data_IF_107223927807
#
_entry.id   IF_107223927807
#
_cell.length_a   1.000
_cell.length_b   1.000
_cell.length_c   1.000
_cell.angle_alpha   90.00
_cell.angle_beta   90.00
_cell.angle_gamma   90.00
#
_symmetry.space_group_name_H-M   'P 1'
#
loop_
_entity.id
_entity.type
_entity.pdbx_description
1 polymer ?
#
# COMPACT_ATOMS: atom_id res chain seq x y z
N UNK A 1 -10.03 8.73 -6.35
CA UNK A 1 -8.56 9.26 -6.59
C UNK A 1 -8.28 10.24 -7.85
N UNK A 2 -8.50 9.37 -9.19
CA UNK A 2 -8.30 10.39 -10.48
C UNK A 2 -9.49 11.46 -10.48
N UNK A 3 -10.89 11.48 -10.18
CA UNK A 3 -11.53 12.75 -10.11
C UNK A 3 -11.31 13.28 -8.74
N UNK A 4 -10.25 13.15 -7.97
CA UNK A 4 -9.71 14.23 -7.02
C UNK A 4 -8.88 15.00 -7.62
N UNK A 5 -7.68 13.97 -8.44
CA UNK A 5 -6.72 15.33 -9.34
C UNK A 5 -7.28 15.91 -10.27
N UNK A 6 -8.56 15.65 -10.80
CA UNK A 6 -9.19 16.36 -11.82
C UNK A 6 -9.84 17.95 -10.90
N UNK A 7 -10.58 17.33 -9.98
CA UNK A 7 -11.08 18.34 -9.08
C UNK A 7 -9.89 19.41 -8.37
N UNK A 8 -8.71 18.69 -8.82
CA UNK A 8 -7.54 19.98 -8.09
C UNK A 8 -7.09 20.23 -9.32
N UNK A 9 -7.59 20.57 -10.29
CA UNK A 9 -7.36 21.11 -11.38
C UNK A 9 -5.84 20.29 -12.28
N UNK A 10 -5.55 18.95 -11.72
CA UNK A 10 -4.40 17.81 -12.12
C UNK A 10 -4.72 17.00 -12.68
N UNK A 11 -3.63 16.03 -13.74
CA UNK A 11 -4.26 15.08 -14.33
C UNK A 11 -2.62 14.38 -13.46
N UNK A 12 -2.98 12.97 -13.56
CA UNK A 12 -1.93 11.74 -13.13
C UNK A 12 -1.66 10.93 -14.18
N UNK A 13 -1.06 10.82 -15.02
CA UNK A 13 -0.48 10.35 -16.12
C UNK A 13 0.20 8.99 -15.78
N UNK A 14 0.28 8.74 -14.55
CA UNK A 14 0.94 7.76 -13.85
C UNK A 14 -0.14 6.55 -13.11
N UNK A 15 -1.44 7.75 -12.72
CA UNK A 15 -2.52 6.84 -12.03
C UNK A 15 -3.58 6.32 -13.24
N UNK A 16 -3.48 6.93 -14.36
CA UNK A 16 -4.19 6.76 -15.88
C UNK A 16 -3.29 5.31 -16.34
N UNK A 17 -1.70 5.12 -16.25
CA UNK A 17 -0.85 3.74 -16.58
C UNK A 17 -1.33 2.89 -15.42
N UNK A 18 -1.87 3.38 -14.27
CA UNK A 18 -2.02 2.26 -13.19
C UNK A 18 -3.35 1.39 -13.56
N UNK A 19 -4.50 2.62 -13.74
CA UNK A 19 -5.60 2.13 -14.56
C UNK A 19 -5.70 1.18 -15.56
N UNK A 20 -4.94 1.18 -16.92
CA UNK A 20 -4.51 0.19 -17.99
C UNK A 20 -3.99 -1.04 -17.10
N UNK A 21 -3.42 -0.79 -16.06
CA UNK A 21 -2.32 -1.76 -15.22
C UNK A 21 -3.34 -2.75 -14.66
N UNK A 22 -4.52 -1.96 -13.81
CA UNK A 22 -5.49 -2.87 -13.35
C UNK A 22 -6.16 -3.64 -14.00
N UNK A 23 -6.56 -2.60 -15.56
CA UNK A 23 -7.47 -3.54 -16.46
C UNK A 23 -6.52 -4.62 -17.22
N UNK A 24 -5.86 -4.70 -17.53
CA UNK A 24 -4.68 -5.56 -17.61
C UNK A 24 -4.27 -6.95 -16.92
N UNK A 25 -4.49 -6.49 -15.75
CA UNK A 25 -4.19 -7.72 -14.68
C UNK A 25 -5.67 -8.36 -13.97
N UNK A 26 -6.87 -7.81 -14.24
CA UNK A 26 -7.75 -8.48 -13.81
C UNK A 26 -8.50 -9.55 -13.27
N UNK A 27 -8.12 -10.44 -14.58
CA UNK A 27 -8.49 -12.59 -14.32
C UNK A 27 -7.54 -12.31 -12.96
N UNK A 28 -6.52 -11.76 -12.42
CA UNK A 28 -5.16 -11.95 -11.17
C UNK A 28 -6.09 -11.78 -10.24
N UNK A 29 -6.31 -10.29 -10.33
CA UNK A 29 -7.03 -9.50 -9.50
C UNK A 29 -8.29 -9.32 -8.83
N UNK A 30 -8.77 -10.31 -9.66
CA UNK A 30 -10.75 -10.99 -9.28
C UNK A 30 -10.28 -12.82 -8.22
N UNK A 31 -8.84 -12.67 -8.51
CA UNK A 31 -8.43 -14.53 -7.55
C UNK A 31 -8.47 -13.97 -6.31
N UNK A 32 -8.31 -13.14 -5.64
CA UNK A 32 -7.71 -12.24 -4.69
C UNK A 32 -8.67 -13.08 -3.04
N UNK A 33 -8.43 -13.35 -2.48
CA UNK A 33 -9.50 -13.68 -1.23
C UNK A 33 -9.58 -12.30 -0.61
N UNK A 34 -11.03 -11.55 0.06
CA UNK A 34 -11.23 -10.36 0.39
C UNK A 34 -11.27 -10.37 2.16
N UNK A 35 -10.63 -9.81 2.35
CA UNK A 35 -10.67 -9.73 4.28
C UNK A 35 -10.48 -8.10 4.20
N UNK A 36 -11.05 -8.12 6.17
CA UNK A 36 -10.66 -6.46 6.59
C UNK A 36 -8.91 -5.82 6.23
N UNK A 37 -8.59 -5.38 5.47
CA UNK A 37 -7.28 -4.74 5.32
C UNK A 37 -7.26 -3.56 5.95
N UNK A 38 -6.20 -3.39 6.38
CA UNK A 38 -5.97 -1.90 7.49
C UNK A 38 -5.16 -0.96 6.49
N UNK A 39 -4.21 -1.13 5.53
CA UNK A 39 -3.52 -0.53 4.83
C UNK A 39 -2.73 0.66 4.86
N UNK A 40 -2.45 1.09 6.60
CA UNK A 40 -1.40 1.96 7.08
C UNK A 40 -1.23 1.37 8.16
N UNK A 41 -0.98 0.39 8.12
CA UNK A 41 -0.30 -0.83 9.19
C UNK A 41 1.58 -0.42 9.37
N UNK A 42 1.69 0.75 10.03
CA UNK A 42 3.53 1.29 9.83
C UNK A 42 3.63 1.63 11.36
N UNK A 43 5.03 1.39 11.74
CA UNK A 43 5.43 1.94 12.78
C UNK A 43 4.68 3.21 13.48
N UNK A 44 3.78 4.45 13.34
CA UNK A 44 3.60 5.69 13.86
C UNK A 44 2.25 5.39 14.32
N UNK A 45 1.72 4.17 13.90
CA UNK A 45 0.39 3.81 13.61
C UNK A 45 0.23 2.67 14.50
N UNK A 46 1.02 2.21 15.70
CA UNK A 46 1.57 1.07 16.22
C UNK A 46 1.77 1.48 17.78
N UNK A 47 1.11 1.19 18.85
CA UNK A 47 1.16 1.43 19.60
C UNK A 47 1.79 0.44 20.81
N UNK A 48 3.16 0.22 21.45
CA UNK A 48 3.42 -0.98 22.56
C UNK A 48 3.30 -0.45 23.67
N UNK A 49 2.51 -1.49 24.61
CA UNK A 49 2.80 -0.83 25.75
C UNK A 49 3.05 -2.52 26.27
N UNK A 50 4.27 -2.23 27.35
CA UNK A 50 4.65 -2.83 28.17
C UNK A 50 3.74 -3.36 29.56
N UNK A 51 2.91 -4.48 30.17
CA UNK A 51 2.36 -4.53 31.39
C UNK A 51 3.07 -5.83 31.97
N UNK A 52 2.56 -6.08 33.01
CA UNK A 52 3.11 -7.06 34.04
C UNK A 52 4.62 -8.03 32.75
N UNK A 53 5.27 -7.21 31.85
CA UNK A 53 6.25 -8.61 31.29
C UNK A 53 5.91 -8.66 30.03
N UNK A 54 4.32 -8.22 29.61
CA UNK A 54 3.86 -8.84 28.33
C UNK A 54 3.69 -7.52 27.48
N UNK A 55 3.84 -7.76 26.01
CA UNK A 55 3.87 -6.64 25.23
C UNK A 55 2.15 -6.74 24.33
N UNK A 56 1.68 -5.38 24.75
CA UNK A 56 0.00 -5.41 24.04
C UNK A 56 0.59 -4.59 22.94
N UNK A 57 -0.13 -4.62 21.84
CA UNK A 57 -0.30 -3.80 20.42
C UNK A 57 -1.66 -2.90 20.22
N UNK A 58 -2.14 -1.72 20.10
CA UNK A 58 -2.86 -1.33 19.93
C UNK A 58 -2.37 -0.43 18.00
N UNK A 59 -3.41 -0.86 17.15
CA UNK A 59 -3.30 -0.23 15.95
C UNK A 59 -4.42 1.33 16.15
N UNK A 60 -3.86 2.43 15.58
CA UNK A 60 -4.45 3.50 15.18
C UNK A 60 -4.51 4.06 13.94
N UNK A 61 -5.67 4.65 14.27
CA UNK A 61 -5.95 5.76 12.84
C UNK A 61 -6.38 4.53 11.89
N UNK A 62 -7.41 3.97 11.72
CA UNK A 62 -7.84 3.24 10.51
C UNK A 62 -8.78 3.62 9.83
N UNK A 63 -8.37 5.00 9.14
CA UNK A 63 -9.15 5.25 8.33
C UNK A 63 -9.05 5.14 7.07
N UNK A 64 -7.87 4.62 6.55
CA UNK A 64 -7.66 3.76 5.24
C UNK A 64 -7.90 2.65 5.12
N UNK A 65 -9.14 1.87 6.32
CA UNK A 65 -9.11 0.20 6.17
C UNK A 65 -10.46 0.20 5.38
N UNK A 66 -9.95 -1.00 4.31
CA UNK A 66 -11.36 -1.55 3.64
C UNK A 66 -11.55 -2.91 3.11
N UNK A 67 -12.08 -3.35 2.40
CA UNK A 67 -12.48 -5.13 2.24
C UNK A 67 -11.76 -5.31 0.84
N UNK A 68 -10.34 -6.08 1.04
CA UNK A 68 -10.00 -6.21 -0.12
C UNK A 68 -8.71 -7.32 0.04
N UNK A 69 -7.92 -7.50 -1.07
CA UNK A 69 -6.77 -8.20 -0.61
C UNK A 69 -5.74 -7.84 0.49
N UNK A 70 -5.66 -8.97 1.06
CA UNK A 70 -4.73 -9.17 2.20
C UNK A 70 -3.36 -8.69 2.08
N UNK A 71 -2.81 -8.58 0.92
CA UNK A 71 -1.57 -8.63 -0.04
C UNK A 71 -1.65 -6.95 0.83
N UNK A 72 -2.38 -6.00 0.77
CA UNK A 72 -2.11 -4.96 0.72
C UNK A 72 -2.05 -4.60 1.87
N UNK A 73 -1.77 -4.70 3.02
CA UNK A 73 -1.10 -4.77 4.42
C UNK A 73 0.14 -4.66 4.43
N UNK A 74 0.79 -5.37 3.63
CA UNK A 74 1.94 -5.26 2.96
C UNK A 74 3.17 -4.51 2.50
N UNK A 75 2.02 -3.66 2.01
CA UNK A 75 2.85 -2.55 1.50
C UNK A 75 3.15 -1.28 2.69
N UNK A 76 2.60 -1.35 3.45
CA UNK A 76 3.26 -0.63 4.60
C UNK A 76 4.34 -0.96 5.52
N UNK A 77 4.06 -2.16 5.99
CA UNK A 77 4.78 -3.20 6.66
C UNK A 77 6.12 -3.26 5.95
N UNK A 78 7.37 -3.07 6.94
CA UNK A 78 8.26 -3.17 5.94
C UNK A 78 8.30 -1.75 5.02
N UNK A 79 8.53 -0.69 4.99
CA UNK A 79 8.43 0.31 3.84
C UNK A 79 9.37 0.33 2.97
N UNK A 80 8.82 0.75 2.02
CA UNK A 80 9.77 0.10 0.34
C UNK A 80 10.41 -0.88 0.29
N UNK A 81 10.02 -1.72 0.96
CA UNK A 81 10.65 -3.03 0.39
C UNK A 81 10.15 -4.24 -0.45
N UNK A 82 10.55 -4.30 -1.84
CA UNK A 82 9.63 -5.33 -2.42
C UNK A 82 9.27 -6.61 -1.52
N UNK A 83 7.81 -7.61 -2.08
CA UNK A 83 7.38 -8.55 -0.99
C UNK A 83 8.14 -9.30 -0.84
N UNK A 84 8.82 -10.08 -1.66
CA UNK A 84 10.00 -11.07 -1.27
C UNK A 84 11.16 -11.01 -0.55
N UNK A 85 11.09 -9.37 -0.07
CA UNK A 85 12.03 -9.42 1.22
C UNK A 85 11.55 -8.72 2.49
N UNK A 86 10.30 -8.49 2.27
CA UNK A 86 9.52 -8.99 3.46
C UNK A 86 9.68 -10.34 4.30
N UNK A 87 11.01 -10.24 4.81
CA UNK A 87 10.57 -12.00 5.39
C UNK A 87 10.13 -12.03 6.64
N UNK A 88 10.48 -10.80 7.59
CA UNK A 88 9.90 -11.46 8.99
C UNK A 88 8.18 -10.81 8.56
N UNK A 89 8.28 -9.89 8.17
CA UNK A 89 6.02 -10.10 8.30
C UNK A 89 5.98 -10.70 7.35
N UNK A 90 6.31 -11.31 6.48
CA UNK A 90 5.71 -12.85 5.99
C UNK A 90 5.90 -13.84 6.59
N UNK A 91 6.62 -14.11 7.61
CA UNK A 91 6.89 -15.12 8.58
C UNK A 91 6.16 -15.07 9.38
N UNK A 92 5.72 -13.92 10.57
CA UNK A 92 4.91 -13.75 11.44
C UNK A 92 3.22 -14.18 10.41
N UNK A 93 2.79 -13.43 9.99
CA UNK A 93 1.72 -13.83 9.18
C UNK A 93 2.18 -15.15 8.81
N UNK A 94 2.45 -16.16 8.30
CA UNK A 94 2.04 -16.80 7.55
C UNK A 94 2.45 -18.03 8.95
N UNK A 95 2.93 -17.50 10.46
CA UNK A 95 2.68 -18.57 11.14
C UNK A 95 1.32 -18.44 12.31
N UNK A 96 0.50 -17.23 11.25
CA UNK A 96 -0.97 -17.54 12.50
C UNK A 96 -2.24 -17.46 11.09
N UNK A 97 -1.79 -17.69 9.85
CA UNK A 97 -3.02 -17.71 9.09
C UNK A 97 -3.15 -18.88 8.79
N UNK A 98 -4.62 -18.86 8.46
CA UNK A 98 -5.23 -20.04 7.65
C UNK A 98 -4.40 -20.46 6.23
N UNK A 99 -4.37 -19.57 5.23
CA UNK A 99 -3.58 -19.32 4.21
C UNK A 99 -2.82 -18.50 3.80
N UNK A 100 -1.57 -19.19 4.27
CA UNK A 100 -0.20 -18.35 3.79
C UNK A 100 0.08 -17.74 2.33
N UNK A 101 0.73 -16.52 2.64
CA UNK A 101 1.34 -15.73 1.18
C UNK A 101 2.31 -16.62 1.43
N UNK A 102 2.42 -17.03 -0.65
CA UNK A 102 3.23 -17.38 -0.75
C UNK A 102 4.06 -16.49 -1.69
N UNK A 103 5.05 -16.31 -2.19
CA UNK A 103 5.80 -14.90 -2.72
C UNK A 103 5.27 -15.55 -4.32
N UNK A 104 4.30 -15.75 -4.86
CA UNK A 104 4.09 -16.16 -6.48
C UNK A 104 3.99 -15.12 -7.78
N UNK A 105 4.26 -15.33 -8.89
CA UNK A 105 4.09 -14.27 -9.73
C UNK A 105 2.52 -13.22 -9.23
N UNK A 106 1.35 -14.08 -8.82
CA UNK A 106 0.49 -13.52 -9.12
C UNK A 106 0.31 -12.51 -7.81
N UNK A 107 0.57 -12.99 -6.82
CA UNK A 107 0.82 -12.13 -5.22
C UNK A 107 1.84 -11.29 -5.56
N UNK A 108 3.12 -11.01 -6.80
CA UNK A 108 3.66 -9.66 -6.68
C UNK A 108 2.85 -9.28 -7.20
N UNK A 109 2.24 -9.33 -8.35
CA UNK A 109 1.03 -8.14 -9.37
C UNK A 109 0.40 -7.54 -8.64
N UNK A 110 -0.26 -8.38 -7.39
CA UNK A 110 -1.95 -8.05 -6.48
C UNK A 110 -0.61 -7.00 -5.63
N UNK A 111 0.20 -7.24 -5.37
CA UNK A 111 1.29 -6.45 -4.54
C UNK A 111 1.51 -5.02 -5.62
N UNK A 112 2.04 -5.39 -6.28
CA UNK A 112 2.62 -4.06 -7.24
C UNK A 112 1.17 -2.88 -7.45
N UNK A 113 0.34 -3.55 -7.61
CA UNK A 113 -1.24 -3.18 -7.87
C UNK A 113 -1.74 -1.98 -6.54
N UNK A 114 -1.44 -2.92 -5.77
CA UNK A 114 -1.45 -1.93 -4.52
C UNK A 114 -0.15 -0.90 -3.78
N UNK A 115 0.77 -1.08 -4.32
CA UNK A 115 2.17 -0.16 -3.99
C UNK A 115 1.58 1.17 -5.53
N UNK A 116 1.07 0.81 -6.49
CA UNK A 116 0.85 1.91 -7.37
C UNK A 116 -0.36 2.76 -6.63
N UNK A 117 -1.59 2.02 -6.00
CA UNK A 117 -2.82 2.48 -5.37
C UNK A 117 -2.25 3.62 -4.14
N UNK A 118 -1.58 3.03 -3.80
CA UNK A 118 -0.29 4.18 -2.41
C UNK A 118 0.47 5.11 -3.19
N UNK A 119 0.83 5.13 -3.83
CA UNK A 119 1.56 5.65 -4.79
C UNK A 119 0.35 6.82 -5.33
N UNK A 120 -0.85 6.57 -5.89
CA UNK A 120 -1.61 7.57 -5.97
C UNK A 120 -2.19 8.38 -5.08
N UNK A 121 -2.58 7.64 -4.20
CA UNK A 121 -3.08 8.44 -2.78
C UNK A 121 -2.21 9.43 -2.51
N UNK A 122 -0.76 9.11 -2.25
CA UNK A 122 -0.12 10.18 -1.87
C UNK A 122 0.52 11.60 -3.03
N UNK A 123 -0.12 10.89 -4.04
CA UNK A 123 0.45 11.96 -5.08
C UNK A 123 -1.13 12.88 -4.81
N UNK A 124 -2.19 12.34 -5.05
CA UNK A 124 -3.50 13.21 -4.66
C UNK A 124 -3.25 14.20 -3.48
N UNK A 125 -3.16 13.24 -2.36
CA UNK A 125 -3.02 13.87 -0.99
C UNK A 125 -2.28 14.87 -1.23
N UNK A 126 -1.16 15.41 -1.86
CA UNK A 126 -0.22 16.43 -1.60
C UNK A 126 -0.63 17.87 -1.96
N UNK A 127 -1.70 17.59 -2.52
CA UNK A 127 -3.02 18.55 -3.66
C UNK A 127 -3.83 19.54 -2.78
N UNK A 128 -3.77 18.53 -1.56
CA UNK A 128 -5.37 18.66 -0.50
C UNK A 128 -4.44 19.28 0.64
N UNK A 129 -3.42 18.53 1.12
CA UNK A 129 -3.19 18.64 2.23
C UNK A 129 -1.88 19.56 2.62
N UNK A 130 -1.11 19.70 1.51
CA UNK A 130 0.61 20.00 1.66
C UNK A 130 0.53 21.85 0.35
N UNK A 131 1.45 22.55 0.49
CA UNK A 131 1.81 23.44 -0.39
C UNK A 131 3.10 23.15 -0.89
N UNK A 132 3.84 23.67 -2.22
CA UNK A 132 5.15 23.61 -2.33
C UNK A 132 6.42 23.84 -1.52
N UNK A 133 5.70 24.84 -0.75
CA UNK A 133 6.65 25.46 0.23
C UNK A 133 6.58 24.06 1.67
N UNK A 134 5.82 23.18 1.76
CA UNK A 134 5.31 22.35 2.97
C UNK A 134 6.38 21.42 2.38
N UNK A 135 7.40 21.01 3.53
CA UNK A 135 8.37 19.57 3.01
C UNK A 135 7.17 18.28 3.33
N UNK A 136 5.92 18.40 3.46
CA UNK A 136 5.18 16.93 3.40
C UNK A 136 4.65 16.94 1.93
N UNK A 137 4.74 17.89 0.99
CA UNK A 137 4.89 18.04 -0.52
C UNK A 137 5.61 17.33 -1.03
N UNK A 138 7.23 17.82 -0.73
CA UNK A 138 8.09 17.12 -1.68
C UNK A 138 8.28 15.56 -0.97
N UNK A 139 7.75 14.82 0.64
CA UNK A 139 8.02 13.85 0.98
C UNK A 139 7.03 13.13 0.01
N UNK A 140 5.61 13.73 -0.46
CA UNK A 140 4.62 12.80 -1.10
C UNK A 140 5.01 13.01 -2.41
N UNK A 141 5.87 14.14 -3.44
CA UNK A 141 6.60 13.47 -4.59
C UNK A 141 7.56 12.50 -4.90
N UNK A 142 8.29 12.87 -4.11
CA UNK A 142 9.53 11.45 -3.67
C UNK A 142 8.77 9.96 -3.74
N UNK A 143 7.79 9.90 -2.45
CA UNK A 143 7.66 8.74 -2.04
C UNK A 143 6.52 8.52 -3.18
N UNK A 144 5.33 8.90 -3.43
CA UNK A 144 4.79 8.75 -4.83
C UNK A 144 5.27 8.14 -5.98
N UNK A 145 6.45 8.63 -6.37
CA UNK A 145 7.52 8.34 -7.04
C UNK A 145 7.80 7.39 -7.55
N UNK A 146 8.55 6.99 -6.21
CA UNK A 146 9.24 5.54 -5.76
C UNK A 146 8.06 4.27 -5.63
N UNK A 147 6.68 4.45 -5.19
CA UNK A 147 5.92 3.37 -4.90
C UNK A 147 5.36 3.40 -6.24
N UNK A 148 5.45 4.35 -7.37
CA UNK A 148 4.64 3.70 -8.93
C UNK A 148 6.16 3.55 -9.80
N UNK A 149 7.36 3.43 -9.28
CA UNK A 149 8.48 2.74 -10.07
C UNK A 149 8.80 1.26 -9.45
N UNK A 150 8.49 1.19 -8.43
CA UNK A 150 8.54 -0.08 -7.66
C UNK A 150 6.82 -0.84 -8.25
N UNK A 151 5.86 -0.35 -8.72
CA UNK A 151 4.40 -0.67 -8.97
C UNK A 151 4.67 -1.14 -10.73
N UNK A 152 5.24 -0.52 -11.32
CA UNK A 152 5.17 -0.67 -12.75
C UNK A 152 6.85 -1.63 -13.28
N UNK A 153 7.35 -1.65 -12.06
CA UNK A 153 8.76 -2.70 -12.25
C UNK A 153 7.79 -4.52 -12.13
N UNK A 154 6.99 -4.32 -10.98
CA UNK A 154 6.38 -5.79 -10.83
C UNK A 154 5.39 -5.85 -11.38
N UNK A 155 4.96 -4.86 -12.70
CA UNK A 155 3.69 -5.17 -13.30
C UNK A 155 4.68 -5.67 -15.09
N UNK A 156 5.80 -5.87 -14.95
CA UNK A 156 6.28 -6.42 -16.67
C UNK A 156 5.92 -7.40 -16.73
#
# INVERSE_FOLDING_TARGET
>A
LLDDCARAKKKSKRGEKLLACIDRYQDVLKKAECCMVNFDIWWPNIICNRENGEIKYAWIDPERSFWGDRIADFVCLEYQKPLEKKKASLAAYNAVADEPIRVTREEKIRYAVMQGYLGLIQEVEKYYRYTPKHFGWWRNVFSSAWFYKSAFGGLK
#
